data_IF_302801625843
#
_entry.id   IF_302801625843
#
_cell.length_a   1.000
_cell.length_b   1.000
_cell.length_c   1.000
_cell.angle_alpha   90.00
_cell.angle_beta   90.00
_cell.angle_gamma   90.00
#
_symmetry.space_group_name_H-M   'P 1'
#
loop_
_entity.id
_entity.type
_entity.pdbx_description
1 polymer ?
#
# COMPACT_ATOMS: atom_id res chain seq x y z
N UNK A 1 -9.98 -5.56 -18.27
CA UNK A 1 -10.29 -4.78 -19.52
C UNK A 1 -10.57 -3.59 -19.29
N UNK A 2 -11.62 -3.10 -18.13
CA UNK A 2 -11.66 -1.72 -18.54
C UNK A 2 -10.94 -0.74 -17.60
N UNK A 3 -10.12 -1.32 -16.92
CA UNK A 3 -9.32 -0.96 -16.02
C UNK A 3 -7.88 -0.63 -16.55
N UNK A 4 -7.75 -1.63 -17.28
CA UNK A 4 -6.25 -1.75 -18.11
C UNK A 4 -6.13 -0.55 -18.76
N UNK A 5 -7.46 0.35 -19.65
CA UNK A 5 -6.76 1.73 -20.69
C UNK A 5 -6.73 2.78 -19.59
N UNK A 6 -7.14 2.80 -18.41
CA UNK A 6 -6.60 3.75 -17.82
C UNK A 6 -5.38 3.52 -16.86
N UNK A 7 -4.99 2.85 -16.82
CA UNK A 7 -3.66 2.41 -15.90
C UNK A 7 -2.79 2.39 -16.86
N UNK A 8 -2.73 2.43 -18.24
CA UNK A 8 -1.74 2.41 -19.10
C UNK A 8 -1.13 1.21 -19.23
N UNK A 9 -1.77 -0.07 -18.78
CA UNK A 9 -0.75 -1.19 -18.65
C UNK A 9 -1.10 -2.05 -20.11
N UNK A 10 -2.36 -1.65 -20.74
CA UNK A 10 -2.80 -1.58 -22.30
C UNK A 10 -1.10 -1.69 -22.63
N UNK A 11 -0.40 -0.67 -22.42
CA UNK A 11 0.93 -0.19 -23.42
C UNK A 11 2.21 -1.17 -23.14
N UNK A 12 1.99 -1.60 -22.20
CA UNK A 12 3.21 -2.63 -21.28
C UNK A 12 3.40 -4.13 -21.93
N UNK A 13 1.91 -4.46 -22.56
CA UNK A 13 2.01 -5.80 -23.36
C UNK A 13 1.41 -6.04 -24.41
N UNK A 14 0.78 -4.97 -25.21
CA UNK A 14 0.51 -4.86 -26.64
C UNK A 14 1.03 -4.57 -27.45
N UNK A 15 1.55 -4.75 -28.55
CA UNK A 15 2.12 -4.31 -29.47
C UNK A 15 2.16 -3.06 -30.06
N UNK A 16 0.43 -2.04 -29.66
CA UNK A 16 -0.08 -0.99 -30.02
C UNK A 16 0.71 -0.06 -29.55
N UNK A 17 1.38 -0.50 -28.43
CA UNK A 17 2.45 0.79 -27.70
C UNK A 17 3.19 1.44 -28.27
N UNK A 18 3.84 0.57 -29.67
CA UNK A 18 5.17 0.78 -30.02
C UNK A 18 4.41 1.33 -31.50
N UNK A 19 3.31 0.90 -32.18
CA UNK A 19 2.80 1.66 -32.84
C UNK A 19 2.49 3.24 -33.02
N UNK A 20 2.01 3.60 -31.53
CA UNK A 20 1.81 4.85 -31.40
C UNK A 20 2.87 6.11 -30.82
N UNK A 21 4.22 5.04 -30.54
CA UNK A 21 5.21 5.95 -30.50
C UNK A 21 6.26 5.21 -30.77
N UNK A 22 6.63 4.93 -32.56
CA UNK A 22 7.75 3.88 -33.16
C UNK A 22 8.99 3.97 -32.46
N UNK A 23 9.63 5.05 -31.41
CA UNK A 23 10.70 5.31 -31.20
C UNK A 23 10.77 5.43 -29.69
N UNK A 24 9.72 5.20 -28.97
CA UNK A 24 10.06 5.28 -27.54
C UNK A 24 10.59 3.90 -27.11
N UNK A 25 11.33 4.30 -26.17
CA UNK A 25 11.99 2.49 -25.40
C UNK A 25 11.06 2.38 -24.43
N UNK A 26 10.89 1.38 -23.70
CA UNK A 26 10.07 0.67 -22.48
C UNK A 26 11.05 1.74 -21.55
N UNK A 27 11.86 2.42 -20.85
CA UNK A 27 11.67 3.71 -19.79
C UNK A 27 11.12 4.38 -20.14
N UNK A 28 11.11 5.16 -21.72
CA UNK A 28 9.89 6.47 -21.84
C UNK A 28 8.23 5.82 -21.39
N UNK A 29 8.28 4.67 -21.42
CA UNK A 29 6.66 4.45 -21.12
C UNK A 29 6.74 3.82 -19.49
N UNK A 30 7.42 3.65 -18.65
CA UNK A 30 7.77 3.58 -17.79
C UNK A 30 7.35 5.10 -16.72
N UNK A 31 8.35 6.20 -17.95
CA UNK A 31 8.06 7.72 -17.04
C UNK A 31 7.00 8.00 -17.21
N UNK A 32 6.01 7.70 -18.27
CA UNK A 32 4.58 8.07 -18.56
C UNK A 32 3.87 7.31 -17.56
N UNK A 33 4.34 6.32 -17.63
CA UNK A 33 3.31 6.14 -16.11
C UNK A 33 3.25 6.71 -14.71
N UNK A 34 4.09 7.38 -14.42
CA UNK A 34 4.39 8.06 -13.39
C UNK A 34 3.22 9.69 -13.78
N UNK A 35 2.80 10.18 -14.82
CA UNK A 35 2.12 11.14 -15.16
C UNK A 35 0.80 10.70 -14.66
N UNK A 36 0.60 9.26 -15.14
CA UNK A 36 -0.58 8.90 -14.54
C UNK A 36 -0.86 8.66 -13.43
N UNK A 37 -0.02 8.11 -12.45
CA UNK A 37 0.24 8.43 -10.51
C UNK A 37 -0.26 9.85 -10.39
N UNK A 38 0.62 10.66 -10.92
CA UNK A 38 0.47 12.19 -10.51
C UNK A 38 -1.11 12.75 -10.64
N UNK A 39 -1.31 12.19 -11.80
CA UNK A 39 -2.84 12.66 -12.05
C UNK A 39 -4.00 12.29 -11.22
N UNK A 40 -3.99 10.84 -10.68
CA UNK A 40 -4.11 10.04 -9.64
C UNK A 40 -4.26 11.54 -8.72
N UNK A 41 -3.38 11.44 -8.21
CA UNK A 41 -2.57 12.58 -6.91
C UNK A 41 -3.34 13.96 -7.28
N UNK A 42 -3.21 14.22 -8.80
CA UNK A 42 -4.14 15.54 -8.65
C UNK A 42 -5.62 15.45 -8.38
N UNK A 43 -6.09 14.54 -8.85
CA UNK A 43 -7.62 14.35 -8.91
C UNK A 43 -7.66 14.56 -7.39
N UNK A 44 -6.89 14.21 -6.39
CA UNK A 44 -7.08 14.01 -4.77
C UNK A 44 -7.32 15.21 -4.47
N UNK A 45 -6.41 16.31 -5.24
CA UNK A 45 -5.81 17.74 -4.58
C UNK A 45 -7.18 18.14 -4.99
N UNK A 46 -7.67 18.24 -6.45
CA UNK A 46 -8.72 18.69 -6.50
C UNK A 46 -10.43 18.41 -6.26
N UNK A 47 -10.34 17.12 -5.56
CA UNK A 47 -11.24 16.54 -5.20
C UNK A 47 -11.19 17.44 -4.16
N UNK A 48 -10.51 17.55 -3.13
CA UNK A 48 -9.84 18.24 -1.75
C UNK A 48 -10.27 19.61 -1.66
N UNK A 49 -9.83 20.24 -2.97
CA UNK A 49 -10.11 21.34 -3.12
C UNK A 49 -11.51 22.10 -3.32
N UNK A 50 -11.83 21.63 -4.80
CA UNK A 50 -13.43 21.19 -4.82
C UNK A 50 -14.64 20.98 -3.38
N UNK A 51 -14.12 19.99 -2.69
CA UNK A 51 -14.98 19.84 -1.27
C UNK A 51 -14.51 21.03 -0.24
N UNK A 52 -13.99 21.66 -0.58
CA UNK A 52 -13.02 22.82 0.75
C UNK A 52 -13.78 24.13 -0.32
N UNK A 53 -14.32 24.54 -1.11
CA UNK A 53 -14.63 25.45 -2.18
C UNK A 53 -15.88 25.55 -2.39
N UNK A 54 -16.50 24.39 -1.96
CA UNK A 54 -18.26 23.80 -2.34
C UNK A 54 -18.91 23.43 -0.86
N UNK A 55 -17.62 24.07 0.20
CA UNK A 55 -17.87 23.89 1.72
C UNK A 55 -19.20 25.24 1.91
N UNK A 56 -20.05 26.00 1.14
CA UNK A 56 -21.04 26.34 1.78
C UNK A 56 -22.41 25.83 0.73
N UNK A 57 -23.46 24.58 1.53
CA UNK A 57 -24.70 25.01 0.79
C UNK A 57 -25.18 23.78 0.23
N UNK A 58 -24.68 23.37 -1.36
CA UNK A 58 -25.30 22.58 -2.05
C UNK A 58 -25.23 21.03 -1.54
N UNK A 59 -23.89 20.37 -1.66
CA UNK A 59 -23.31 19.46 -1.90
C UNK A 59 -24.05 18.89 -0.37
N UNK A 60 -23.63 19.09 0.67
CA UNK A 60 -24.27 19.14 2.37
C UNK A 60 -26.24 18.76 2.18
N UNK A 61 -26.37 19.73 1.62
CA UNK A 61 -28.17 19.66 1.43
C UNK A 61 -29.00 18.49 0.46
N UNK A 62 -27.98 17.95 -0.34
CA UNK A 62 -28.51 17.12 -1.07
C UNK A 62 -27.79 15.50 -0.50
N UNK A 63 -26.77 15.51 0.57
CA UNK A 63 -26.38 14.45 1.26
C UNK A 63 -27.09 14.78 2.46
N UNK A 64 -27.55 15.88 2.99
CA UNK A 64 -28.53 15.34 4.52
C UNK A 64 -29.77 14.68 4.09
N UNK A 65 -30.43 14.65 3.04
CA UNK A 65 -31.54 14.41 2.19
C UNK A 65 -31.68 12.90 2.72
N UNK A 66 -30.07 12.18 2.22
CA UNK A 66 -29.67 10.98 1.95
C UNK A 66 -29.44 10.34 3.48
N UNK A 67 -29.23 11.00 4.36
CA UNK A 67 -29.23 10.47 6.21
C UNK A 67 -27.78 10.31 6.35
N UNK A 68 -26.90 10.43 5.14
CA UNK A 68 -25.30 10.50 5.93
C UNK A 68 -24.59 11.52 6.51
N UNK A 69 -24.18 10.95 7.37
CA UNK A 69 -24.08 12.31 8.85
C UNK A 69 -22.50 12.29 8.74
N UNK A 70 -21.78 11.69 7.70
CA UNK A 70 -20.30 11.44 8.00
C UNK A 70 -19.92 11.54 6.92
N UNK A 71 -20.02 12.81 5.90
CA UNK A 71 -19.06 12.94 4.74
C UNK A 71 -17.46 12.90 4.42
N UNK A 72 -17.37 13.81 5.43
CA UNK A 72 -16.02 14.16 5.68
C UNK A 72 -14.79 12.70 5.94
N UNK A 73 -15.53 11.84 6.98
CA UNK A 73 -14.75 10.65 7.23
C UNK A 73 -14.74 9.42 6.49
N UNK A 74 -16.05 9.49 5.19
CA UNK A 74 -16.09 8.68 4.07
C UNK A 74 -14.98 9.08 3.00
N UNK A 75 -14.64 10.59 3.04
CA UNK A 75 -13.97 11.21 2.00
C UNK A 75 -12.60 11.12 2.33
N UNK A 76 -12.17 11.01 3.60
CA UNK A 76 -10.71 10.57 4.21
C UNK A 76 -10.50 9.46 3.70
N UNK A 77 -10.94 8.75 4.50
CA UNK A 77 -11.27 7.13 4.03
C UNK A 77 -10.72 6.48 2.49
N UNK A 78 -11.45 7.44 1.65
CA UNK A 78 -11.39 7.55 0.39
C UNK A 78 -10.39 7.46 -0.37
N UNK A 79 -9.60 8.76 0.39
CA UNK A 79 -8.14 9.62 -0.28
C UNK A 79 -6.98 9.03 0.68
N UNK A 80 -7.29 8.12 1.85
CA UNK A 80 -6.10 7.36 2.33
C UNK A 80 -6.01 5.53 1.34
N UNK A 81 -6.87 5.03 1.39
CA UNK A 81 -7.37 4.52 0.45
C UNK A 81 -6.37 4.47 -0.85
N UNK A 82 -6.93 5.78 -1.68
CA UNK A 82 -6.19 6.16 -3.10
C UNK A 82 -5.09 5.86 -3.07
N UNK A 83 -4.52 6.77 -1.76
CA UNK A 83 -3.19 7.01 -1.39
C UNK A 83 -2.39 5.50 -1.26
N UNK A 84 -2.86 4.64 -0.76
CA UNK A 84 -2.08 3.27 -0.58
C UNK A 84 -1.98 2.59 -1.92
N UNK A 85 -2.85 2.80 -2.89
CA UNK A 85 -2.59 2.35 -4.21
C UNK A 85 -1.89 3.44 -5.05
N UNK A 86 -1.47 4.38 -4.92
CA UNK A 86 -1.29 5.49 -5.70
C UNK A 86 0.61 5.29 -5.50
N UNK A 87 1.04 5.21 -3.92
CA UNK A 87 2.04 4.93 -3.53
C UNK A 87 2.87 3.70 -3.92
N UNK A 88 2.05 2.66 -3.67
CA UNK A 88 2.16 1.29 -4.22
C UNK A 88 2.60 1.06 -6.02
N UNK A 89 2.06 1.66 -6.35
CA UNK A 89 2.51 1.89 -8.02
C UNK A 89 3.71 2.73 -8.21
N UNK A 90 3.49 4.25 -7.49
CA UNK A 90 5.17 4.76 -7.50
C UNK A 90 6.15 3.57 -7.13
N UNK A 91 5.90 3.18 -6.01
CA UNK A 91 7.08 1.91 -5.69
C UNK A 91 7.29 1.13 -7.06
N UNK A 92 6.23 0.27 -7.42
CA UNK A 92 6.79 -1.08 -8.51
C UNK A 92 7.21 0.03 -9.46
N UNK A 93 7.15 1.26 -10.08
CA UNK A 93 7.79 2.14 -11.24
C UNK A 93 9.33 2.26 -11.23
N UNK A 94 9.51 2.99 -9.54
CA UNK A 94 10.84 3.41 -9.18
C UNK A 94 11.62 2.03 -9.36
N UNK A 95 11.09 1.46 -8.81
CA UNK A 95 12.14 -0.33 -8.28
C UNK A 95 12.50 -0.79 -9.94
N UNK A 96 11.45 -0.40 -10.94
CA UNK A 96 11.67 -1.36 -12.12
C UNK A 96 12.35 -0.15 -13.24
N UNK A 97 12.88 0.91 -12.81
CA UNK A 97 13.72 2.05 -13.08
C UNK A 97 14.89 1.88 -12.58
N UNK A 98 14.97 1.94 -10.99
CA UNK A 98 16.51 1.88 -9.85
C UNK A 98 17.07 0.87 -9.61
N UNK A 99 16.60 -0.17 -10.32
CA UNK A 99 17.22 -1.96 -10.08
C UNK A 99 18.14 -2.21 -11.37
N UNK A 100 19.38 -2.91 -11.14
CA UNK A 100 19.89 -3.20 -11.90
C UNK A 100 19.85 -5.12 -12.42
N UNK A 101 19.64 -4.85 -13.65
CA UNK A 101 20.42 -6.45 -14.10
C UNK A 101 21.57 -6.63 -14.38
N UNK A 102 22.41 -7.63 -15.09
CA UNK A 102 23.47 -7.49 -15.77
C UNK A 102 23.34 -8.67 -16.60
N UNK A 103 24.29 -8.68 -17.60
CA UNK A 103 24.87 -9.12 -18.47
C UNK A 103 25.73 -9.74 -18.19
N UNK A 104 26.45 -11.35 -18.91
CA UNK A 104 27.19 -11.69 -18.67
C UNK A 104 27.98 -11.67 -19.63
N UNK A 105 29.04 -11.10 -20.33
CA UNK A 105 29.62 -10.86 -21.63
C UNK A 105 31.24 -11.34 -21.48
N UNK A 106 31.58 -12.52 -22.12
CA UNK A 106 33.22 -13.10 -21.74
C UNK A 106 33.51 -13.20 -20.94
N UNK A 107 32.69 -13.42 -19.64
CA UNK A 107 33.36 -13.69 -17.88
C UNK A 107 33.47 -12.14 -17.40
N UNK A 108 32.74 -10.80 -17.96
CA UNK A 108 32.68 -9.72 -17.47
C UNK A 108 31.12 -9.49 -17.24
N UNK A 109 30.56 -9.30 -15.67
CA UNK A 109 29.54 -8.48 -15.49
C UNK A 109 29.35 -6.85 -15.91
N UNK A 110 28.32 -6.61 -16.80
CA UNK A 110 28.19 -5.04 -16.92
C UNK A 110 26.83 -5.02 -16.88
N UNK A 111 26.81 -3.87 -15.48
CA UNK A 111 25.63 -3.74 -15.19
C UNK A 111 24.40 -2.69 -16.14
N UNK A 112 23.31 -3.03 -16.11
CA UNK A 112 22.00 -2.35 -17.38
C UNK A 112 20.56 -2.24 -16.50
N UNK A 113 19.95 -1.57 -16.99
CA UNK A 113 18.64 -1.36 -16.61
C UNK A 113 17.86 -2.70 -17.14
N UNK A 114 16.83 -3.13 -15.91
CA UNK A 114 16.09 -4.21 -15.93
C UNK A 114 15.60 -4.59 -17.52
N UNK A 115 14.90 -3.33 -17.97
CA UNK A 115 14.31 -3.27 -19.37
C UNK A 115 14.73 -2.80 -20.28
N UNK A 116 16.33 -2.53 -20.33
CA UNK A 116 17.17 -2.39 -21.55
C UNK A 116 18.50 -2.69 -21.32
N UNK A 117 18.80 -3.29 -22.33
CA UNK A 117 20.58 -3.90 -22.34
C UNK A 117 21.16 -3.26 -22.37
N UNK A 118 21.33 -2.09 -23.61
CA UNK A 118 22.33 -1.44 -24.54
C UNK A 118 22.71 -0.20 -23.44
N UNK A 119 21.85 0.62 -22.64
CA UNK A 119 22.24 1.31 -21.83
C UNK A 119 22.90 0.64 -20.52
N UNK A 120 23.64 1.61 -20.16
CA UNK A 120 24.77 1.35 -18.87
C UNK A 120 23.97 2.01 -18.35
N UNK A 121 24.00 1.19 -16.70
CA UNK A 121 23.08 1.89 -15.60
C UNK A 121 23.78 3.08 -14.87
N UNK A 122 23.12 3.54 -14.70
CA UNK A 122 23.42 4.90 -13.59
C UNK A 122 24.40 5.87 -14.66
N UNK A 123 24.49 5.44 -15.79
CA UNK A 123 25.44 6.57 -16.74
C UNK A 123 24.33 7.43 -17.93
N UNK A 124 25.23 8.16 -18.20
CA UNK A 124 24.48 9.01 -19.81
C UNK A 124 22.93 8.91 -19.24
N UNK A 125 22.56 8.34 -21.09
CA UNK A 125 21.17 8.64 -21.03
C UNK A 125 20.21 7.80 -19.82
N UNK A 126 20.52 6.83 -19.08
CA UNK A 126 20.23 6.47 -18.08
C UNK A 126 19.74 7.24 -17.00
N UNK A 127 20.48 8.33 -16.38
CA UNK A 127 20.61 9.47 -15.43
C UNK A 127 19.50 10.11 -15.54
N UNK A 128 18.72 10.53 -17.03
CA UNK A 128 17.58 11.36 -17.38
C UNK A 128 16.50 10.33 -16.51
N UNK A 129 16.48 9.16 -16.77
CA UNK A 129 15.23 8.51 -16.15
C UNK A 129 15.20 8.19 -14.71
N UNK A 130 16.89 7.50 -13.82
CA UNK A 130 17.04 7.41 -12.96
C UNK A 130 16.42 8.48 -12.05
N UNK A 131 17.26 9.93 -12.26
CA UNK A 131 16.83 11.12 -11.06
C UNK A 131 15.41 11.45 -10.71
N UNK A 132 14.60 11.30 -11.72
CA UNK A 132 12.93 11.72 -11.63
C UNK A 132 12.59 10.62 -10.65
N UNK A 133 13.15 9.37 -10.64
CA UNK A 133 12.87 8.02 -10.17
C UNK A 133 13.41 8.32 -8.70
N UNK A 134 15.01 8.60 -8.12
CA UNK A 134 15.47 8.59 -7.46
C UNK A 134 14.10 9.97 -6.26
N UNK A 135 14.23 11.49 -7.44
CA UNK A 135 13.50 12.68 -6.75
C UNK A 135 11.89 11.47 -6.24
N UNK A 136 10.93 11.08 -6.99
CA UNK A 136 9.88 10.58 -6.84
C UNK A 136 10.21 9.70 -5.46
N UNK A 137 11.28 8.65 -5.22
CA UNK A 137 11.49 7.67 -3.91
C UNK A 137 11.67 9.09 -2.92
N UNK A 138 12.24 9.80 -2.87
CA UNK A 138 12.70 10.56 -1.86
C UNK A 138 11.69 11.44 -1.31
N UNK A 139 10.63 12.01 -2.54
CA UNK A 139 10.13 13.11 -2.05
C UNK A 139 8.19 12.24 -1.68
N UNK A 140 8.14 11.07 -2.16
CA UNK A 140 6.70 10.46 -2.40
C UNK A 140 6.83 9.38 -1.60
N UNK A 141 7.84 8.25 -1.95
CA UNK A 141 7.76 6.65 -1.17
C UNK A 141 8.21 7.15 0.08
N UNK A 142 9.21 7.77 0.47
CA UNK A 142 9.80 7.63 2.07
C UNK A 142 8.90 8.71 3.20
N UNK A 143 8.39 9.68 2.37
CA UNK A 143 7.95 10.30 3.56
C UNK A 143 6.70 9.59 4.60
N UNK A 144 5.95 9.12 4.04
CA UNK A 144 4.47 8.38 4.66
C UNK A 144 4.97 7.44 5.33
N UNK A 145 6.23 6.59 5.08
CA UNK A 145 6.02 5.47 6.04
C UNK A 145 7.10 6.25 7.53
N UNK A 146 7.82 7.33 6.94
CA UNK A 146 8.53 8.10 7.84
C UNK A 146 7.75 8.95 8.75
N UNK A 147 6.90 9.31 8.04
CA UNK A 147 5.72 10.22 9.02
C UNK A 147 4.82 9.23 10.04
N UNK A 148 4.12 8.34 9.60
CA UNK A 148 3.50 7.19 9.90
C UNK A 148 4.33 6.66 11.21
N UNK A 149 5.85 6.24 11.31
CA UNK A 149 6.66 5.53 12.28
C UNK A 149 6.92 6.79 13.18
N UNK A 150 7.61 7.71 12.82
CA UNK A 150 7.91 8.76 13.79
C UNK A 150 6.74 9.43 14.87
N UNK A 151 5.44 9.47 14.27
CA UNK A 151 4.15 9.91 14.96
C UNK A 151 4.18 9.73 16.11
N UNK A 152 4.09 8.23 16.49
CA UNK A 152 4.31 8.19 18.24
C UNK A 152 5.12 8.83 18.70
N UNK A 153 6.48 8.76 18.16
CA UNK A 153 7.60 9.15 19.02
C UNK A 153 7.92 10.75 19.10
N UNK A 154 7.37 11.21 18.14
CA UNK A 154 7.30 12.63 18.44
C UNK A 154 6.52 13.11 19.39
N UNK A 155 5.36 12.42 19.72
CA UNK A 155 4.46 12.59 20.73
C UNK A 155 5.36 12.82 22.21
N UNK A 156 6.13 11.70 22.32
CA UNK A 156 7.23 11.62 23.75
C UNK A 156 8.07 12.70 23.56
N UNK A 157 9.02 12.68 22.43
CA UNK A 157 9.29 14.09 22.54
C UNK A 157 9.01 15.27 22.81
N UNK A 158 7.54 15.46 21.88
CA UNK A 158 6.88 17.11 22.46
C UNK A 158 6.41 17.10 24.03
N UNK A 159 5.54 16.02 24.51
CA UNK A 159 6.00 15.77 26.20
C UNK A 159 6.94 15.77 26.92
N UNK A 160 8.22 15.82 26.45
CA UNK A 160 9.60 15.90 27.63
C UNK A 160 10.01 17.27 27.05
N UNK A 161 10.06 17.73 26.09
CA UNK A 161 10.77 18.95 25.82
C UNK A 161 9.27 20.24 26.08
N UNK A 162 9.82 21.07 27.10
CA UNK A 162 8.97 21.88 27.06
C UNK A 162 8.50 22.89 25.85
N UNK A 163 7.74 22.26 24.68
CA UNK A 163 7.34 22.84 23.88
C UNK A 163 7.21 24.15 23.32
N UNK A 164 7.28 25.03 24.64
CA UNK A 164 6.67 26.21 24.48
C UNK A 164 7.91 27.86 23.80
N UNK A 165 8.93 26.61 23.57
CA UNK A 165 10.57 27.79 23.37
C UNK A 165 10.80 27.65 21.64
N UNK A 166 10.52 26.56 21.30
CA UNK A 166 11.63 26.39 20.22
C UNK A 166 10.61 26.85 18.92
N UNK A 167 10.44 27.82 18.09
CA UNK A 167 10.43 28.13 16.87
C UNK A 167 9.97 26.86 16.01
N UNK A 168 10.85 26.24 15.82
CA UNK A 168 10.52 24.62 15.33
C UNK A 168 9.21 23.54 15.54
N UNK A 169 9.58 23.50 17.11
CA UNK A 169 8.55 22.74 18.06
C UNK A 169 6.79 23.17 17.29
N UNK A 170 6.54 23.98 17.37
CA UNK A 170 5.76 24.97 17.13
C UNK A 170 5.15 24.41 15.93
N UNK A 171 5.99 25.08 14.92
CA UNK A 171 5.62 24.44 13.12
C UNK A 171 5.48 22.88 13.41
N UNK A 172 5.91 21.94 13.57
CA UNK A 172 6.01 20.94 13.46
C UNK A 172 4.40 20.67 13.98
N UNK A 173 4.20 21.31 15.18
CA UNK A 173 2.81 20.92 16.30
C UNK A 173 1.56 20.94 15.12
N UNK A 174 1.67 22.62 14.30
CA UNK A 174 0.84 22.93 13.38
C UNK A 174 0.48 21.92 12.08
N UNK A 175 1.74 21.10 11.42
CA UNK A 175 1.59 20.68 10.74
C UNK A 175 1.25 19.04 10.89
N UNK A 176 1.37 18.41 12.12
CA UNK A 176 0.61 17.48 12.65
C UNK A 176 -0.40 17.81 13.25
N UNK A 177 -0.69 18.87 13.53
CA UNK A 177 -2.57 19.01 13.85
C UNK A 177 -3.14 18.79 12.57
N UNK A 178 -3.05 19.70 11.49
CA UNK A 178 -3.35 19.56 10.38
C UNK A 178 -3.45 17.40 9.60
N UNK A 179 -2.49 17.33 9.77
CA UNK A 179 -2.12 15.41 9.27
C UNK A 179 -3.14 14.83 9.89
N UNK A 180 -3.64 15.06 11.31
CA UNK A 180 -4.13 14.17 12.41
C UNK A 180 -5.14 13.53 11.86
N UNK A 181 -6.09 14.08 10.50
CA UNK A 181 -7.55 13.53 10.57
C UNK A 181 -6.76 12.10 9.48
N UNK A 182 -6.07 12.71 8.57
CA UNK A 182 -5.28 11.85 7.45
C UNK A 182 -4.35 10.54 8.44
N UNK A 183 -4.16 10.96 9.30
CA UNK A 183 -3.17 9.80 10.47
C UNK A 183 -4.11 9.23 10.95
N UNK A 184 -5.02 9.34 11.50
CA UNK A 184 -5.85 8.94 12.54
C UNK A 184 -6.86 7.94 11.44
N UNK A 185 -6.78 8.02 9.77
CA UNK A 185 -7.34 7.30 9.23
C UNK A 185 -6.41 5.54 9.00
N UNK A 186 -5.25 6.18 8.50
CA UNK A 186 -4.53 4.82 8.63
C UNK A 186 -4.00 4.16 10.39
N UNK A 187 -4.43 4.88 11.12
CA UNK A 187 -3.59 4.76 12.81
C UNK A 187 -4.68 3.78 13.35
N UNK A 188 -6.02 4.56 13.08
CA UNK A 188 -7.24 4.28 13.81
C UNK A 188 -7.83 2.58 14.20
N UNK A 189 -6.87 1.61 13.07
CA UNK A 189 -7.11 0.44 13.45
C UNK A 189 -6.33 -0.74 14.06
N UNK A 190 -5.30 0.12 14.40
CA UNK A 190 -4.57 -0.67 15.53
C UNK A 190 -4.67 -0.03 17.09
N UNK A 191 -4.18 -0.73 17.51
CA UNK A 191 -4.23 -0.61 18.80
C UNK A 191 -3.10 0.78 19.57
N UNK A 192 -3.22 1.15 20.32
CA UNK A 192 -2.52 3.29 20.86
C UNK A 192 -1.18 2.70 21.20
N UNK A 193 -0.75 1.78 21.12
CA UNK A 193 0.63 1.34 21.27
C UNK A 193 1.23 0.88 20.47
N UNK A 194 0.40 0.68 19.14
CA UNK A 194 0.86 -0.31 18.14
C UNK A 194 0.52 0.57 17.09
N UNK A 195 0.35 2.01 16.84
CA UNK A 195 0.24 2.81 15.94
C UNK A 195 0.77 3.33 14.74
N UNK A 196 2.13 2.79 15.18
CA UNK A 196 3.40 3.02 14.45
C UNK A 196 3.23 2.21 13.16
N UNK A 197 2.72 0.36 13.66
CA UNK A 197 2.78 -0.70 12.67
C UNK A 197 2.27 0.39 11.32
N UNK A 198 0.90 0.70 11.37
CA UNK A 198 0.34 1.47 9.70
C UNK A 198 2.01 2.18 8.70
N UNK A 199 2.85 2.40 9.63
CA UNK A 199 3.79 3.15 8.65
C UNK A 199 4.81 1.69 8.40
N UNK A 200 5.07 0.28 9.44
CA UNK A 200 5.75 -0.55 9.45
C UNK A 200 5.13 -0.92 7.94
N UNK A 201 3.28 -1.23 7.90
CA UNK A 201 3.03 -2.25 6.49
C UNK A 201 3.41 -1.16 5.53
N UNK A 202 4.12 0.15 4.80
CA UNK A 202 4.33 1.04 4.06
C UNK A 202 5.78 0.13 3.79
N UNK A 203 6.69 0.09 5.21
CA UNK A 203 8.29 -0.20 5.15
C UNK A 203 7.97 -1.59 4.58
N UNK A 204 7.63 -2.48 5.15
CA UNK A 204 7.82 -3.96 4.22
C UNK A 204 7.52 -3.91 2.88
N UNK A 205 6.48 -3.15 2.13
CA UNK A 205 6.69 -2.88 0.73
C UNK A 205 7.70 -2.57 0.24
N UNK A 206 8.40 -1.64 0.57
CA UNK A 206 9.61 -0.90 0.43
C UNK A 206 10.68 -2.22 0.67
N UNK A 207 10.56 -2.88 1.36
CA UNK A 207 11.41 -4.18 1.41
C UNK A 207 11.28 -4.94 0.36
N UNK A 208 9.63 -5.78 0.50
CA UNK A 208 9.12 -7.11 -0.48
C UNK A 208 10.04 -6.20 -2.18
N UNK A 209 9.38 -5.61 -2.40
CA UNK A 209 8.92 -4.65 -4.00
C UNK A 209 10.84 -5.17 -4.38
N UNK A 210 11.99 -4.86 -3.64
CA UNK A 210 13.07 -4.84 -4.47
C UNK A 210 13.52 -6.62 -4.25
N UNK A 211 13.13 -7.33 -3.60
CA UNK A 211 13.36 -8.45 -3.75
C UNK A 211 12.86 -8.88 -5.08
N UNK A 212 11.92 -8.89 -5.91
CA UNK A 212 11.65 -9.11 -7.16
C UNK A 212 12.31 -9.32 -8.13
N UNK A 213 13.32 -8.20 -8.38
CA UNK A 213 14.16 -7.37 -9.11
C UNK A 213 15.48 -8.40 -8.78
N UNK A 214 16.22 -8.60 -7.37
CA UNK A 214 17.41 -9.27 -7.06
C UNK A 214 17.35 -10.27 -8.39
N UNK A 215 18.44 -10.19 -9.08
CA UNK A 215 19.29 -11.30 -9.89
C UNK A 215 19.42 -12.73 -9.32
N UNK A 216 18.64 -13.54 -9.74
CA UNK A 216 18.95 -15.02 -9.32
C UNK A 216 17.28 -15.16 -8.57
N UNK A 217 16.22 -16.16 -9.33
CA UNK A 217 15.03 -16.58 -9.10
C UNK A 217 15.06 -17.17 -7.08
N UNK A 218 16.11 -18.43 -7.06
CA UNK A 218 16.12 -18.59 -6.16
C UNK A 218 16.44 -17.87 -5.27
N UNK A 219 17.25 -17.12 -5.28
CA UNK A 219 17.53 -15.65 -3.92
C UNK A 219 16.40 -14.93 -3.89
N UNK A 220 15.71 -14.61 -4.96
CA UNK A 220 14.90 -13.69 -4.66
C UNK A 220 13.45 -14.50 -3.84
N UNK A 221 13.51 -15.58 -4.28
CA UNK A 221 12.09 -16.58 -3.15
C UNK A 221 12.41 -16.37 -2.22
N UNK A 222 13.82 -16.59 -2.10
CA UNK A 222 14.44 -16.77 -0.22
C UNK A 222 14.04 -15.48 0.24
N UNK A 223 14.73 -14.35 -0.24
CA UNK A 223 14.92 -13.07 0.11
C UNK A 223 13.21 -12.66 0.99
N UNK A 224 12.51 -12.81 -0.20
CA UNK A 224 10.96 -12.78 -0.04
C UNK A 224 10.76 -13.41 1.38
N UNK A 225 10.76 -14.40 1.01
CA UNK A 225 10.11 -15.65 2.53
C UNK A 225 10.64 -15.54 3.79
N UNK A 226 12.06 -14.56 3.58
CA UNK A 226 12.68 -14.45 5.55
C UNK A 226 12.10 -13.07 5.31
N UNK A 227 11.86 -12.19 4.74
CA UNK A 227 11.16 -11.03 5.15
C UNK A 227 9.57 -11.28 5.33
N UNK A 228 9.03 -11.91 4.63
CA UNK A 228 7.57 -12.33 5.36
C UNK A 228 7.32 -13.00 6.41
N UNK A 229 8.71 -14.42 6.48
CA UNK A 229 8.68 -14.77 8.08
C UNK A 229 8.73 -13.76 9.04
N UNK A 230 9.42 -12.85 8.80
CA UNK A 230 10.15 -11.52 10.01
C UNK A 230 8.60 -11.52 9.81
N UNK A 231 8.32 -10.23 9.34
CA UNK A 231 6.73 -10.11 9.31
C UNK A 231 5.43 -10.97 9.95
N UNK A 232 5.76 -12.07 9.60
CA UNK A 232 4.54 -12.84 10.37
C UNK A 232 4.51 -13.11 11.74
N UNK A 233 6.20 -12.91 12.13
CA UNK A 233 6.63 -13.42 13.39
C UNK A 233 6.64 -11.72 14.28
N UNK A 234 6.52 -10.73 13.77
CA UNK A 234 6.18 -9.33 14.09
C UNK A 234 4.69 -9.52 14.82
N UNK A 235 3.86 -9.65 13.67
CA UNK A 235 2.57 -9.65 13.54
C UNK A 235 1.96 -10.37 14.44
N UNK A 236 2.16 -11.36 14.90
CA UNK A 236 1.89 -12.56 15.63
C UNK A 236 2.16 -12.30 17.32
N UNK A 237 3.64 -11.73 17.38
CA UNK A 237 3.71 -11.36 18.82
C UNK A 237 3.35 -9.73 19.59
N UNK A 238 3.02 -8.88 18.55
CA UNK A 238 2.50 -7.81 18.46
C UNK A 238 1.01 -7.69 18.48
N UNK A 239 0.43 -8.85 17.66
CA UNK A 239 -1.26 -8.17 17.15
C UNK A 239 -1.69 -7.06 17.30
N UNK A 240 -1.71 -6.17 16.19
CA UNK A 240 -1.26 -4.53 16.29
C UNK A 240 -2.90 -4.05 16.35
N UNK A 241 -3.79 -4.81 15.44
CA UNK A 241 -4.70 -4.26 15.63
C UNK A 241 -5.57 -4.54 16.51
N UNK A 242 -7.22 -3.57 16.72
CA UNK A 242 -7.40 -3.48 17.78
C UNK A 242 -8.69 -4.86 18.22
N UNK A 243 -8.86 -4.93 16.95
CA UNK A 243 -10.27 -6.02 16.48
C UNK A 243 -9.12 -7.59 16.50
N UNK A 244 -9.42 -8.25 17.30
CA UNK A 244 -9.10 -9.46 17.31
C UNK A 244 -9.39 -10.41 16.42
N UNK A 245 -10.65 -10.07 15.29
CA UNK A 245 -10.55 -10.73 14.17
C UNK A 245 -10.09 -10.43 12.85
N UNK A 246 -9.37 -8.89 13.19
CA UNK A 246 -8.34 -8.61 12.14
C UNK A 246 -7.35 -8.85 11.97
N UNK A 247 -6.55 -9.16 13.63
CA UNK A 247 -4.98 -9.86 13.69
C UNK A 247 -5.15 -11.07 13.73
N UNK A 248 -6.59 -12.04 13.35
CA UNK A 248 -6.46 -13.10 12.78
C UNK A 248 -6.53 -13.47 11.77
N UNK A 249 -7.27 -12.63 10.60
CA UNK A 249 -7.37 -12.63 9.21
C UNK A 249 -5.95 -11.63 8.61
N UNK A 250 -5.68 -11.27 9.55
CA UNK A 250 -3.92 -10.92 8.94
C UNK A 250 -2.73 -11.53 8.65
N UNK A 251 -3.09 -12.32 10.44
CA UNK A 251 -2.11 -13.82 10.24
C UNK A 251 -2.29 -14.81 9.24
N UNK A 252 -3.79 -14.76 9.74
CA UNK A 252 -3.69 -15.82 8.14
C UNK A 252 -3.43 -15.67 6.70
N UNK A 253 -3.55 -14.57 6.12
CA UNK A 253 -3.40 -13.91 4.81
C UNK A 253 -1.66 -13.68 4.77
N UNK A 254 -1.07 -13.46 5.91
CA UNK A 254 0.77 -13.68 5.95
C UNK A 254 1.29 -15.01 5.65
N UNK A 255 0.37 -16.52 6.00
CA UNK A 255 0.98 -17.42 6.22
C UNK A 255 0.19 -18.00 5.03
N UNK A 256 -0.40 -17.32 4.28
CA UNK A 256 -1.10 -18.11 3.00
C UNK A 256 0.01 -17.28 2.17
N UNK A 257 0.34 -15.96 2.02
CA UNK A 257 1.46 -15.73 1.32
C UNK A 257 2.47 -16.31 1.23
N UNK A 258 2.97 -16.68 2.69
CA UNK A 258 4.30 -16.99 2.85
C UNK A 258 3.87 -18.96 2.34
N UNK A 259 2.67 -19.12 2.58
CA UNK A 259 2.90 -21.06 1.72
C UNK A 259 3.01 -20.87 0.19
N UNK A 260 2.48 -19.84 -0.74
CA UNK A 260 2.51 -19.07 -2.06
C UNK A 260 4.12 -19.39 -2.39
N UNK A 261 4.93 -18.81 -1.71
CA UNK A 261 6.27 -18.46 -1.82
C UNK A 261 7.06 -19.55 -1.61
N UNK A 262 6.73 -20.62 -0.78
CA UNK A 262 7.35 -21.37 -0.17
C UNK A 262 6.85 -22.60 -1.46
N UNK A 263 6.02 -22.71 -1.89
CA UNK A 263 5.22 -22.91 -3.12
C UNK A 263 6.00 -23.20 -4.29
N UNK A 264 5.98 -21.94 -4.75
CA UNK A 264 6.69 -21.29 -5.68
C UNK A 264 8.44 -21.17 -6.06
N UNK A 265 8.94 -21.68 -4.38
CA UNK A 265 10.33 -21.59 -3.97
C UNK A 265 10.62 -23.16 -4.80
N UNK A 266 9.23 -23.89 -3.99
CA UNK A 266 9.51 -25.55 -4.72
C UNK A 266 9.96 -25.86 -6.07
N UNK A 267 8.72 -25.19 -6.70
CA UNK A 267 7.76 -25.82 -8.32
C UNK A 267 9.53 -25.10 -8.87
N UNK A 268 10.28 -24.01 -8.90
CA UNK A 268 11.69 -23.52 -9.45
C UNK A 268 12.54 -24.56 -9.10
N UNK A 269 13.13 -24.91 -7.87
CA UNK A 269 13.68 -25.90 -7.29
C UNK A 269 13.31 -27.21 -8.09
N UNK A 270 12.52 -27.60 -8.30
CA UNK A 270 12.06 -28.62 -9.54
C UNK A 270 12.53 -28.51 -10.63
N UNK A 271 11.98 -27.00 -11.35
CA UNK A 271 12.80 -27.10 -12.46
C UNK A 271 14.21 -27.07 -12.54
N UNK A 272 14.87 -26.46 -11.95
CA UNK A 272 16.28 -26.66 -12.22
C UNK A 272 16.79 -28.06 -12.17
N UNK A 273 16.41 -28.47 -11.61
CA UNK A 273 16.60 -30.37 -10.66
C UNK A 273 16.19 -31.19 -12.02
N UNK A 274 15.17 -31.12 -13.01
CA UNK A 274 15.34 -31.95 -13.72
C UNK A 274 16.45 -32.24 -14.83
N UNK A 275 16.18 -33.61 -14.73
CA UNK A 275 17.39 -34.92 -15.00
C UNK A 275 16.52 -35.09 -16.33
N UNK A 276 18.06 -34.51 -17.35
CA UNK A 276 17.54 -35.37 -18.56
C UNK A 276 17.32 -36.64 -18.97
N UNK A 277 16.23 -36.64 -19.25
CA UNK A 277 15.15 -37.99 -19.84
C UNK A 277 14.73 -39.12 -19.27
N UNK A 278 14.81 -39.83 -17.90
CA UNK A 278 14.52 -40.78 -17.19
C UNK A 278 13.20 -40.60 -16.46
N UNK A 279 12.67 -39.33 -15.85
CA UNK A 279 11.29 -39.42 -15.20
C UNK A 279 10.54 -38.54 -15.61
N UNK A 280 9.98 -38.46 -16.91
CA UNK A 280 9.72 -37.17 -17.56
C UNK A 280 7.98 -37.27 -17.00
N UNK A 281 7.29 -38.27 -16.43
CA UNK A 281 5.92 -38.16 -16.47
C UNK A 281 5.60 -38.52 -15.13
N UNK A 282 6.00 -38.68 -14.03
CA UNK A 282 6.21 -38.24 -12.78
C UNK A 282 6.29 -36.88 -12.19
N UNK A 283 6.93 -36.20 -13.09
CA UNK A 283 7.29 -35.06 -12.80
C UNK A 283 6.35 -33.93 -13.31
N UNK A 284 5.89 -34.25 -14.17
CA UNK A 284 4.58 -33.35 -14.73
C UNK A 284 3.42 -33.48 -13.84
N UNK A 285 3.17 -34.89 -13.08
CA UNK A 285 1.71 -34.68 -12.25
C UNK A 285 2.32 -33.84 -11.05
N UNK A 286 3.41 -33.84 -10.11
CA UNK A 286 3.58 -32.89 -9.46
C UNK A 286 4.10 -31.65 -9.75
N UNK A 287 4.25 -30.72 -10.75
CA UNK A 287 3.87 -29.73 -11.33
C UNK A 287 3.08 -29.20 -11.54
N UNK A 288 1.80 -30.18 -12.26
CA UNK A 288 0.80 -29.68 -12.12
C UNK A 288 -0.02 -29.54 -10.81
N UNK A 289 0.22 -30.87 -10.47
CA UNK A 289 -0.02 -30.60 -8.69
C UNK A 289 0.34 -29.14 -7.99
N UNK A 290 1.09 -28.88 -8.11
CA UNK A 290 1.92 -27.65 -7.27
C UNK A 290 0.63 -26.59 -7.52
N UNK A 291 1.11 -26.55 -8.65
CA UNK A 291 0.37 -25.00 -9.82
C UNK A 291 -0.67 -25.24 -9.16
N UNK A 292 -2.01 -26.10 -9.05
CA UNK A 292 -3.39 -26.02 -8.81
C UNK A 292 -3.29 -25.77 -7.49
N UNK A 293 -2.18 -26.19 -6.04
CA UNK A 293 -2.37 -25.63 -5.29
C UNK A 293 -2.13 -24.47 -4.67
N UNK A 294 -1.00 -23.95 -5.72
CA UNK A 294 -1.34 -22.10 -5.78
C UNK A 294 -1.66 -21.64 -5.98
N UNK A 295 -2.26 -21.73 -7.22
CA UNK A 295 -4.37 -21.12 -7.79
C UNK A 295 -5.23 -21.60 -6.96
N UNK A 296 -5.31 -22.45 -6.07
CA UNK A 296 -6.01 -22.41 -4.52
C UNK A 296 -6.25 -21.12 -3.81
N UNK A 297 -4.69 -21.10 -3.55
CA UNK A 297 -3.81 -20.29 -2.16
C UNK A 297 -4.47 -18.95 -2.79
N UNK A 298 -4.27 -18.52 -4.02
CA UNK A 298 -4.59 -17.14 -4.36
C UNK A 298 -6.16 -16.89 -4.07
N UNK A 299 -6.45 -18.18 -4.26
CA UNK A 299 -8.22 -18.18 -4.69
C UNK A 299 -8.72 -17.53 -3.51
N UNK A 300 -7.82 -18.30 -2.09
CA UNK A 300 -8.73 -18.13 -0.34
C UNK A 300 -8.94 -16.71 -0.56
N UNK A 301 -7.80 -15.78 -0.28
CA UNK A 301 -8.51 -14.55 0.15
C UNK A 301 -9.76 -13.67 -0.87
N UNK A 302 -9.28 -13.76 -1.84
CA UNK A 302 -10.33 -13.44 -3.17
C UNK A 302 -12.22 -14.06 -2.53
N UNK A 303 -12.10 -15.53 -2.41
CA UNK A 303 -13.53 -15.94 -1.95
C UNK A 303 -13.79 -15.72 -0.45
N UNK A 304 -12.99 -15.46 0.38
CA UNK A 304 -13.57 -14.36 1.58
C UNK A 304 -13.83 -13.39 0.93
N UNK A 305 -13.08 -12.23 0.26
CA UNK A 305 -13.60 -10.98 0.49
C UNK A 305 -14.98 -11.22 -0.76
N UNK A 306 -15.08 -12.25 -1.00
CA UNK A 306 -16.78 -12.17 -2.10
C UNK A 306 -17.68 -12.31 -1.38
N UNK A 307 -17.15 -13.29 -0.14
CA UNK A 307 -18.00 -13.87 1.03
C UNK A 307 -18.30 -12.66 1.57
N UNK A 308 -17.59 -12.20 2.15
CA UNK A 308 -18.13 -10.89 2.91
C UNK A 308 -18.59 -9.50 2.46
N UNK A 309 -18.41 -9.12 1.36
CA UNK A 309 -19.14 -8.17 0.45
C UNK A 309 -20.36 -8.87 0.00
N UNK A 310 -20.58 -10.08 -0.14
CA UNK A 310 -22.53 -10.72 -0.04
C UNK A 310 -22.40 -10.37 1.16
N UNK A 311 -22.59 -10.64 2.30
CA UNK A 311 -22.93 -10.89 3.35
C UNK A 311 -22.89 -9.23 3.99
N UNK A 312 -22.18 -8.10 3.06
CA UNK A 312 -22.88 -6.92 3.46
C UNK A 312 -23.58 -6.43 3.21
N UNK A 313 -24.13 -6.62 1.51
CA UNK A 313 -24.62 -6.25 0.28
C UNK A 313 -26.26 -6.87 0.51
N UNK A 314 -26.31 -7.84 0.97
CA UNK A 314 -27.45 -8.42 1.18
C UNK A 314 -27.15 -9.06 2.77
N UNK A 315 -27.40 -8.12 3.94
CA UNK A 315 -27.41 -8.52 5.24
C UNK A 315 -29.34 -9.19 5.39
N UNK A 316 -28.93 -10.34 5.93
CA UNK A 316 -30.44 -11.15 5.94
C UNK A 316 -31.46 -10.14 6.47
N UNK A 317 -32.41 -9.89 5.92
CA UNK A 317 -33.63 -9.43 6.13
C UNK A 317 -34.10 -9.73 7.31
N UNK A 318 -33.62 -10.46 8.21
CA UNK A 318 -34.26 -11.46 9.80
C UNK A 318 -33.85 -10.74 10.58
N UNK A 319 -34.53 -9.59 11.23
CA UNK A 319 -35.04 -9.15 12.72
C UNK A 319 -35.93 -7.92 11.70
N UNK A 320 -37.01 -8.44 11.65
CA UNK A 320 -38.62 -7.74 12.32
C UNK A 320 -38.69 -7.72 13.39
N UNK A 321 -38.74 -7.03 13.99
CA UNK A 321 -39.55 -6.54 15.23
C UNK A 321 -38.62 -7.01 16.43
N UNK A 322 -37.48 -6.12 17.08
CA UNK A 322 -37.63 -6.40 18.47
C UNK A 322 -37.04 -4.77 18.81
N UNK A 323 -37.76 -3.95 19.27
CA UNK A 323 -37.93 -2.70 20.40
C UNK A 323 -37.00 -1.87 20.12
N UNK A 324 -37.50 -0.71 19.60
CA UNK A 324 -37.05 0.78 19.97
C UNK A 324 -35.44 0.85 21.20
N UNK A 325 -34.86 1.60 20.92
CA UNK A 325 -34.00 2.52 22.51
C UNK A 325 -32.43 1.70 22.28
N UNK A 326 -32.10 2.93 22.58
CA UNK A 326 -30.43 2.51 22.53
C UNK A 326 -29.66 2.00 21.52
N UNK A 327 -29.40 2.89 20.89
CA UNK A 327 -27.94 2.91 20.14
C UNK A 327 -27.39 4.10 20.47
N UNK A 328 -26.74 4.85 21.77
CA UNK A 328 -25.66 5.31 21.73
C UNK A 328 -24.77 5.52 21.22
N UNK A 329 -24.08 5.67 20.53
CA UNK A 329 -22.94 5.73 19.23
C UNK A 329 -22.42 7.11 20.55
N UNK A 330 -21.92 6.99 21.41
CA UNK A 330 -21.17 7.70 22.23
C UNK A 330 -19.78 8.11 21.34
N UNK A 331 -19.71 9.69 20.98
CA UNK A 331 -18.45 9.70 20.55
C UNK A 331 -17.62 9.60 21.65
N UNK A 332 -16.01 9.16 21.52
CA UNK A 332 -14.88 9.18 22.23
C UNK A 332 -15.12 10.39 23.01
N UNK A 333 -15.21 10.07 24.42
CA UNK A 333 -15.26 10.77 25.30
C UNK A 333 -14.10 12.35 25.31
N UNK A 334 -13.41 12.38 24.63
CA UNK A 334 -11.88 12.75 24.12
C UNK A 334 -12.35 14.08 23.66
N UNK A 335 -13.48 14.11 23.43
CA UNK A 335 -14.20 15.58 22.06
C UNK A 335 -15.23 16.63 23.09
N UNK A 336 -15.49 16.01 24.12
CA UNK A 336 -16.39 16.96 24.87
C UNK A 336 -15.89 17.49 26.08
N UNK A 337 -14.90 17.66 26.77
CA UNK A 337 -14.45 18.01 28.25
C UNK A 337 -13.22 19.14 28.05
N UNK A 338 -13.47 20.02 27.08
CA UNK A 338 -12.78 21.75 26.69
C UNK A 338 -14.29 22.49 26.19
N UNK A 339 -15.38 22.81 26.76
CA UNK A 339 -15.81 23.87 26.16
C UNK A 339 -17.00 24.19 26.84
N UNK A 340 -16.77 23.85 28.23
CA UNK A 340 -18.15 23.76 29.37
C UNK A 340 -17.63 23.99 30.72
N UNK A 341 -17.20 25.03 31.01
CA UNK A 341 -16.55 25.51 32.54
C UNK A 341 -15.91 26.82 32.47
N UNK A 342 -16.61 28.01 32.08
CA UNK A 342 -16.36 29.12 32.58
C UNK A 342 -17.83 30.24 32.02
N UNK A 343 -19.00 30.18 32.54
CA UNK A 343 -19.79 31.21 32.22
C UNK A 343 -20.73 31.16 34.43
N UNK A 344 -19.94 32.04 34.88
CA UNK A 344 -21.06 32.64 35.75
C UNK A 344 -20.74 32.10 37.66
N UNK A 345 -19.76 32.86 37.75
CA UNK A 345 -20.31 33.27 39.58
C UNK A 345 -19.10 34.03 39.57
N UNK A 346 -18.71 35.33 40.19
CA UNK A 346 -18.24 35.99 41.37
C UNK A 346 -18.51 37.10 41.65
N UNK A 347 -19.66 37.89 42.38
CA UNK A 347 -19.77 39.22 42.51
C UNK A 347 -18.31 39.64 43.40
#
# INVERSE_FOLDING_TARGET
MVYGTFDFDVFENDNISFCVMPKATVLDMLILKYVSTFYAFFLIIATIVVLKLNSFYACIKFCHKCGKRNIRGSVINGLTAFLVLSYYRCLIITMKILFPSYISIAHQKIYVPFYNGNLSFMKDSHLMYAIPALLCFVCIILPPPLLLIFEPLLIQFSGRINLRRNRLTYTLHILRMKMKPFLDSFQGCFRDNCRSFAGLFFLYRILIVPGEYLNGLAWNNSYEGAILFLVLLLHSMCHPFQNWHHNQLDIFLLVDLLMINFLMGIEYLIFIHKPSEANFRDDKITEKFIGVLILVLILIPLGYLLVYAYKKVFPKTNHAVSNNNECSDSLPARLLDSQVDNYGSFN
#
